data_IF_685390601086
#
_entry.id   IF_685390601086
#
_cell.length_a   1.000
_cell.length_b   1.000
_cell.length_c   1.000
_cell.angle_alpha   90.00
_cell.angle_beta   90.00
_cell.angle_gamma   90.00
#
_symmetry.space_group_name_H-M   'P 1'
#
loop_
_entity.id
_entity.type
_entity.pdbx_description
1 polymer ?
#
# COMPACT_ATOMS: atom_id res chain seq x y z
N UNK A 1 -7.02 13.06 -0.18
CA UNK A 1 -6.45 12.65 0.69
C UNK A 1 -5.33 12.02 1.01
N UNK A 2 -4.31 12.09 1.48
CA UNK A 2 -3.10 11.81 1.34
C UNK A 2 -2.56 10.11 1.59
N UNK A 3 -1.06 10.06 0.59
CA UNK A 3 -0.61 8.97 0.79
C UNK A 3 -0.20 8.07 2.27
N UNK A 4 0.22 9.22 3.25
CA UNK A 4 0.04 8.95 4.76
C UNK A 4 -0.96 8.53 5.28
N UNK A 5 -2.74 8.79 5.05
CA UNK A 5 -3.72 8.69 5.41
C UNK A 5 -4.25 7.40 4.93
N UNK A 6 -3.31 6.64 3.96
CA UNK A 6 -3.78 5.68 3.00
C UNK A 6 -3.22 4.87 3.58
N UNK A 7 -1.59 4.98 3.74
CA UNK A 7 -0.76 4.27 4.47
C UNK A 7 -1.30 3.43 5.92
N UNK A 8 -1.91 4.23 7.20
CA UNK A 8 -2.17 4.32 7.88
C UNK A 8 -3.47 3.06 7.85
N UNK A 9 -4.15 3.55 7.16
CA UNK A 9 -6.03 2.38 6.81
C UNK A 9 -5.40 1.16 6.15
N UNK A 10 -4.29 1.41 5.46
CA UNK A 10 -3.96 -0.06 5.13
C UNK A 10 -2.86 -0.78 5.86
N UNK A 11 -2.40 -0.40 6.88
CA UNK A 11 -1.40 -0.92 8.40
C UNK A 11 -2.81 -1.46 9.08
N UNK A 12 -3.88 -0.64 8.91
CA UNK A 12 -4.30 -1.24 10.22
C UNK A 12 -5.22 -2.27 9.29
N UNK A 13 -6.00 -1.92 8.17
CA UNK A 13 -6.84 -3.30 8.01
C UNK A 13 -6.61 -4.35 7.00
N UNK A 14 -5.04 -4.30 7.27
CA UNK A 14 -4.51 -5.87 7.23
C UNK A 14 -3.94 -6.66 8.47
N UNK A 15 -3.39 -5.81 9.06
CA UNK A 15 -2.22 -5.88 10.67
C UNK A 15 -3.04 -6.01 11.46
N UNK A 16 -4.10 -5.33 11.98
CA UNK A 16 -4.71 -5.00 12.64
C UNK A 16 -4.16 -3.67 13.80
N UNK A 17 -4.22 -2.94 14.90
CA UNK A 17 -4.04 -1.56 16.08
C UNK A 17 -2.41 -2.11 16.21
N UNK A 18 -2.00 -3.11 16.89
CA UNK A 18 -1.09 -3.52 17.39
C UNK A 18 0.38 -3.42 16.35
N UNK A 19 -0.04 -4.02 15.14
CA UNK A 19 0.84 -4.29 14.37
C UNK A 19 0.85 -2.63 13.10
N UNK A 20 -0.17 -2.29 13.30
CA UNK A 20 -0.09 -0.93 12.68
C UNK A 20 1.13 0.39 13.26
N UNK A 21 0.64 -0.11 15.04
CA UNK A 21 1.25 0.60 15.94
C UNK A 21 2.60 0.16 15.43
N UNK A 22 3.28 -0.68 15.76
CA UNK A 22 4.59 -0.89 15.61
C UNK A 22 5.19 -0.99 14.49
N UNK A 23 4.48 -1.15 13.09
CA UNK A 23 5.18 -0.73 12.30
C UNK A 23 5.39 1.21 12.01
N UNK A 24 4.09 1.92 12.63
CA UNK A 24 4.20 3.12 12.57
C UNK A 24 4.81 3.38 13.06
N UNK A 25 5.11 3.68 14.71
CA UNK A 25 6.77 3.77 15.44
C UNK A 25 7.90 3.44 15.04
N UNK A 26 7.74 2.15 14.41
CA UNK A 26 9.48 2.09 13.77
C UNK A 26 9.67 3.26 12.09
N UNK A 27 8.57 3.26 11.64
CA UNK A 27 8.67 4.38 10.61
C UNK A 27 8.39 5.49 10.59
N UNK A 28 7.75 6.46 11.56
CA UNK A 28 7.08 7.23 11.49
C UNK A 28 7.66 8.29 11.32
N UNK A 29 8.91 8.78 11.74
CA UNK A 29 9.78 10.40 11.03
C UNK A 29 9.50 9.86 9.57
N UNK A 30 9.30 9.30 9.12
CA UNK A 30 9.21 8.92 7.55
C UNK A 30 8.26 8.98 7.07
N UNK A 31 6.88 9.44 7.25
CA UNK A 31 5.56 9.95 6.81
C UNK A 31 5.67 10.37 5.19
N UNK A 32 4.55 8.88 4.47
CA UNK A 32 5.00 9.06 3.22
C UNK A 32 4.24 10.40 2.46
N UNK A 33 5.39 11.12 1.47
CA UNK A 33 4.32 12.10 0.62
C UNK A 33 4.27 11.91 -0.24
N UNK A 34 3.07 12.54 -0.57
CA UNK A 34 2.64 12.23 -1.93
C UNK A 34 3.32 12.29 -3.39
N UNK A 35 4.68 12.55 -3.67
CA UNK A 35 5.65 12.69 -4.00
C UNK A 35 6.23 11.33 -4.61
N UNK A 36 7.41 11.56 -5.18
CA UNK A 36 7.99 10.12 -5.51
C UNK A 36 8.75 9.31 -4.40
N UNK A 37 9.46 10.42 -3.37
CA UNK A 37 10.14 9.67 -2.24
C UNK A 37 9.17 9.34 -1.80
N UNK A 38 7.76 9.87 -0.78
CA UNK A 38 6.82 8.91 -0.30
C UNK A 38 6.28 7.65 -1.01
N UNK A 39 6.20 7.68 -2.59
CA UNK A 39 6.20 6.38 -3.16
C UNK A 39 7.30 5.30 -2.76
N UNK A 40 8.24 5.43 -2.87
CA UNK A 40 9.20 4.26 -2.90
C UNK A 40 8.95 4.28 -0.89
N UNK A 41 8.87 5.11 -0.10
CA UNK A 41 8.83 4.52 1.17
C UNK A 41 7.66 3.66 1.70
N UNK A 42 6.31 3.52 1.00
CA UNK A 42 5.16 3.16 0.60
C UNK A 42 5.86 1.81 0.58
N UNK A 43 6.04 1.18 -0.38
CA UNK A 43 7.13 0.03 -0.82
C UNK A 43 7.61 -0.31 -0.17
N UNK A 44 8.41 0.19 0.56
CA UNK A 44 9.17 -0.64 2.28
C UNK A 44 8.54 -0.72 3.01
N UNK A 45 7.41 0.03 3.48
CA UNK A 45 6.39 0.28 4.80
C UNK A 45 5.50 -1.21 4.47
N UNK A 46 5.06 -1.23 3.03
CA UNK A 46 4.34 -2.62 2.82
C UNK A 46 5.31 -4.21 2.93
N UNK A 47 6.68 -3.70 2.78
CA UNK A 47 7.52 -5.02 2.80
C UNK A 47 7.55 -4.89 4.05
N UNK A 48 7.88 -4.43 5.04
CA UNK A 48 7.62 -4.60 6.34
C UNK A 48 6.64 -5.36 7.15
N UNK A 49 5.41 -4.89 6.73
CA UNK A 49 4.32 -5.54 7.30
C UNK A 49 3.72 -6.89 6.58
N UNK A 50 4.67 -7.24 5.41
CA UNK A 50 4.24 -8.62 4.91
C UNK A 50 5.65 -9.40 5.71
N UNK A 51 6.45 -8.81 6.25
CA UNK A 51 7.55 -9.68 7.14
C UNK A 51 6.66 -9.86 8.66
N UNK A 52 5.96 -8.84 9.02
CA UNK A 52 5.38 -9.49 10.32
C UNK A 52 4.13 -10.02 10.32
N UNK A 53 3.42 -10.04 8.94
CA UNK A 53 2.08 -10.76 8.82
C UNK A 53 2.72 -12.06 7.47
N UNK A 54 3.30 -13.04 8.14
CA UNK A 54 3.48 -13.61 6.96
C UNK A 54 2.58 -14.81 7.03
N UNK A 55 2.00 -15.13 5.60
CA UNK A 55 0.74 -15.80 5.01
C UNK A 55 -0.14 -14.72 4.85
N UNK A 56 -0.09 -13.64 5.00
CA UNK A 56 -1.00 -12.38 4.93
C UNK A 56 -0.81 -11.51 3.49
N UNK A 57 0.15 -12.45 2.41
CA UNK A 57 0.27 -11.55 1.34
C UNK A 57 -0.39 -11.59 0.38
N UNK A 58 -2.01 -12.06 0.18
CA UNK A 58 -3.00 -11.71 -0.52
C UNK A 58 -3.78 -10.78 -0.32
N UNK A 59 -4.10 -10.60 1.25
CA UNK A 59 -4.66 -9.81 1.65
C UNK A 59 -3.96 -8.15 2.04
N UNK A 60 -2.91 -8.31 1.72
CA UNK A 60 -1.94 -7.02 1.49
C UNK A 60 -1.93 -6.79 0.18
N UNK A 61 -2.08 -7.52 -0.73
CA UNK A 61 -2.18 -7.00 -2.36
C UNK A 61 -3.40 -6.87 -2.35
N UNK A 62 -4.62 -7.61 -1.80
CA UNK A 62 -6.21 -6.86 -1.77
C UNK A 62 -6.40 -5.31 -1.51
N UNK A 63 -5.97 -5.10 -0.14
CA UNK A 63 -5.39 -3.85 0.26
C UNK A 63 -4.73 -2.42 -0.38
N UNK A 64 -3.81 -3.41 -1.00
CA UNK A 64 -2.63 -2.26 -2.00
C UNK A 64 -3.70 -1.94 -2.89
N UNK A 65 -4.24 -3.10 -3.66
CA UNK A 65 -5.48 -2.95 -4.90
C UNK A 65 -6.23 -1.69 -4.74
N UNK A 66 -6.86 -2.48 -3.79
CA UNK A 66 -8.04 -1.43 -3.17
C UNK A 66 -8.03 0.03 -3.31
N UNK A 67 -6.61 0.80 -2.66
CA UNK A 67 -6.13 1.22 -2.65
C UNK A 67 -5.60 2.40 -3.58
N UNK A 68 -5.20 1.93 -4.64
CA UNK A 68 -5.04 1.99 -5.83
C UNK A 68 -6.08 2.76 -6.66
N UNK A 69 -7.16 1.69 -6.54
CA UNK A 69 -8.30 1.60 -7.46
C UNK A 69 -9.25 3.17 -6.86
N UNK A 70 -8.61 3.34 -5.53
CA UNK A 70 -9.64 4.20 -5.14
C UNK A 70 -8.80 5.89 -5.48
N UNK A 71 -7.51 5.84 -5.92
CA UNK A 71 -7.45 6.71 -6.66
C UNK A 71 -7.83 7.41 -8.17
N UNK A 72 -8.03 6.49 -8.87
CA UNK A 72 -8.97 6.59 -9.82
C UNK A 72 -10.08 7.01 -10.15
N UNK A 73 -10.09 8.59 -10.99
CA UNK A 73 -11.24 9.02 -11.68
C UNK A 73 -12.09 8.07 -11.72
N UNK A 74 -13.80 8.98 -12.15
CA UNK A 74 -14.41 7.74 -12.77
C UNK A 74 -14.01 7.32 -14.07
N UNK A 75 -13.57 8.03 -14.99
CA UNK A 75 -13.34 7.67 -16.10
C UNK A 75 -11.98 6.95 -16.55
N UNK A 76 -10.83 7.08 -16.01
CA UNK A 76 -9.70 6.43 -15.72
C UNK A 76 -10.69 4.69 -15.15
N UNK A 77 -11.33 4.95 -14.07
CA UNK A 77 -12.38 3.44 -13.94
C UNK A 77 -12.73 2.50 -14.82
N UNK A 78 -13.53 3.25 -15.81
CA UNK A 78 -14.04 2.47 -16.92
C UNK A 78 -13.60 2.01 -17.87
N UNK A 79 -12.23 3.00 -17.77
CA UNK A 79 -11.27 2.51 -19.27
C UNK A 79 -9.91 3.21 -18.46
N UNK A 80 -9.50 2.12 -17.90
CA UNK A 80 -8.16 2.66 -17.36
C UNK A 80 -7.12 2.38 -18.29
N UNK A 81 -6.13 3.26 -18.40
CA UNK A 81 -5.01 3.37 -19.89
C UNK A 81 -4.05 2.29 -18.94
N UNK A 82 -3.03 2.19 -20.57
CA UNK A 82 -2.21 0.87 -20.31
C UNK A 82 -1.13 1.47 -18.86
N UNK A 83 -0.82 2.49 -19.28
CA UNK A 83 0.27 3.19 -17.87
C UNK A 83 -0.61 3.32 -16.71
N UNK A 84 -1.61 3.43 -16.48
CA UNK A 84 -2.73 3.70 -14.76
C UNK A 84 -2.58 2.03 -14.48
N UNK A 85 -2.67 1.26 -15.52
CA UNK A 85 -2.50 -0.37 -15.38
C UNK A 85 -1.03 -0.90 -14.90
N UNK A 86 -0.07 -0.29 -15.64
CA UNK A 86 1.32 -0.49 -15.37
C UNK A 86 1.61 -0.32 -13.89
N UNK A 87 1.09 1.28 -13.72
CA UNK A 87 1.56 1.87 -12.51
C UNK A 87 0.86 0.93 -11.21
N UNK A 88 -0.13 1.06 -11.26
CA UNK A 88 -0.99 -0.67 -10.19
C UNK A 88 -0.26 -1.47 -10.06
N UNK A 89 0.33 -2.10 -10.90
CA UNK A 89 0.84 -3.64 -10.91
C UNK A 89 2.11 -3.55 -10.48
N UNK A 90 2.90 -1.91 -10.52
CA UNK A 90 4.33 -2.04 -10.23
C UNK A 90 4.08 -1.24 -8.53
N UNK A 91 2.91 -1.21 -8.01
CA UNK A 91 2.33 -0.79 -6.54
C UNK A 91 2.62 -2.35 -5.63
N UNK A 92 1.53 -3.29 -6.73
CA UNK A 92 1.45 -4.47 -6.29
C UNK A 92 3.28 -5.27 -5.50
N UNK A 93 3.16 -5.61 -3.77
CA UNK A 93 4.19 -6.43 -3.58
C UNK A 93 3.90 -7.37 -4.60
N UNK A 94 5.59 -7.74 -5.01
CA UNK A 94 6.14 -8.53 -5.13
C UNK A 94 6.09 -10.36 -4.35
N UNK A 95 5.88 -11.31 -4.83
CA UNK A 95 6.28 -12.48 -3.92
C UNK A 95 5.07 -13.46 -4.01
N UNK A 96 5.73 -14.87 -3.98
CA UNK A 96 4.70 -15.88 -4.58
C UNK A 96 3.76 -15.60 -2.49
N UNK A 97 2.50 -15.75 -2.91
CA UNK A 97 1.75 -16.45 -1.28
C UNK A 97 2.62 -17.85 -1.19
N UNK A 98 3.02 -17.94 -0.26
CA UNK A 98 2.77 -19.30 0.41
C UNK A 98 2.04 -19.91 0.94
#
# INVERSE_FOLDING_TARGET
>A
MGLADRMIRLLWAVGGEDVAERVLRSHWRVLPSDDLAGRALRGRLVGELARELPGRLTAIREAVLVDELSLLDATERAAPSRATVLAIVRALPVGSPS
#
